data_IF_728309688377
#
_entry.id   IF_728309688377
#
_cell.length_a   1.000
_cell.length_b   1.000
_cell.length_c   1.000
_cell.angle_alpha   90.00
_cell.angle_beta   90.00
_cell.angle_gamma   90.00
#
_symmetry.space_group_name_H-M   'P 1'
#
loop_
_entity.id
_entity.type
_entity.pdbx_description
1 polymer ?
#
# COMPACT_ATOMS: atom_id res chain seq x y z
N UNK A 1 4.14 4.41 18.57
CA UNK A 1 4.18 4.35 16.88
C UNK A 1 3.00 5.48 16.59
N UNK A 2 3.52 5.59 15.07
CA UNK A 2 2.53 6.32 14.08
C UNK A 2 3.13 5.60 12.73
N UNK A 3 2.53 4.65 12.49
CA UNK A 3 3.07 4.21 10.67
C UNK A 3 1.53 4.11 10.08
N UNK A 4 2.16 4.73 8.73
CA UNK A 4 1.05 4.47 7.43
C UNK A 4 2.19 3.55 6.13
N UNK A 5 1.59 2.90 5.89
CA UNK A 5 2.07 2.31 5.01
C UNK A 5 0.96 2.57 3.58
N UNK A 6 1.59 2.52 2.56
CA UNK A 6 0.89 3.37 1.34
C UNK A 6 1.62 2.47 0.33
N UNK A 7 1.14 1.27 -0.47
CA UNK A 7 1.36 0.58 -2.02
C UNK A 7 0.62 0.66 -2.55
N UNK A 8 0.70 1.27 -3.96
CA UNK A 8 -0.41 1.55 -5.31
C UNK A 8 -0.75 -0.30 -5.75
N UNK A 9 0.24 -0.72 -5.85
CA UNK A 9 0.18 -2.28 -6.38
C UNK A 9 1.25 -2.77 -6.69
N UNK A 10 2.38 -2.33 -5.82
CA UNK A 10 3.89 -3.71 -6.55
C UNK A 10 3.98 -4.27 -5.11
N UNK A 11 4.46 -6.01 -5.80
CA UNK A 11 4.63 -6.94 -5.19
C UNK A 11 5.77 -6.57 -4.42
N UNK A 12 6.88 -5.90 -5.23
CA UNK A 12 8.14 -5.66 -4.68
C UNK A 12 8.40 -4.82 -3.06
N UNK A 13 6.82 -4.29 -2.97
CA UNK A 13 6.95 -3.34 -1.62
C UNK A 13 6.88 -4.17 -0.29
N UNK A 14 6.17 -5.40 -1.02
CA UNK A 14 6.04 -6.44 0.61
C UNK A 14 7.33 -7.35 0.83
N UNK A 15 7.96 -7.73 1.89
CA UNK A 15 8.72 -8.76 2.41
C UNK A 15 8.46 -9.95 1.86
N UNK A 16 8.45 -10.44 0.73
CA UNK A 16 7.75 -11.61 -0.47
C UNK A 16 8.91 -11.68 -1.34
N UNK A 17 9.21 -13.32 -2.00
CA UNK A 17 9.97 -13.38 -2.47
C UNK A 17 9.40 -13.88 -3.84
N UNK A 18 8.33 -14.57 -3.39
CA UNK A 18 7.14 -15.18 -4.34
C UNK A 18 5.92 -14.60 -5.30
N UNK A 19 6.20 -13.07 -4.86
CA UNK A 19 4.65 -11.93 -5.07
C UNK A 19 5.07 -11.57 -6.85
N UNK A 20 3.86 -11.22 -7.43
CA UNK A 20 4.19 -10.46 -8.19
C UNK A 20 3.53 -9.38 -9.13
N UNK A 21 3.90 -8.57 -9.43
CA UNK A 21 3.16 -7.51 -9.83
C UNK A 21 2.35 -7.53 -11.05
N UNK A 22 1.12 -6.93 -11.51
CA UNK A 22 0.58 -7.03 -12.39
C UNK A 22 0.12 -5.86 -12.88
N UNK A 23 0.21 -5.67 -14.25
CA UNK A 23 0.09 -4.05 -15.04
C UNK A 23 -1.40 -4.36 -15.76
N UNK A 24 -2.05 -3.44 -15.65
CA UNK A 24 -3.52 -3.15 -16.15
C UNK A 24 -4.27 -2.08 -14.73
N UNK A 25 -4.64 -0.99 -16.09
CA UNK A 25 -5.84 -0.60 -15.58
C UNK A 25 -7.32 -0.92 -15.52
N UNK A 26 -7.52 -2.29 -15.54
CA UNK A 26 -8.85 -3.01 -15.62
C UNK A 26 -8.97 -4.07 -14.36
N UNK A 27 -7.35 -4.25 -13.66
CA UNK A 27 -6.82 -4.56 -12.51
C UNK A 27 -7.13 -3.45 -11.20
N UNK A 28 -6.66 -2.34 -11.75
CA UNK A 28 -6.17 -1.36 -10.95
C UNK A 28 -6.57 -0.10 -10.78
N UNK A 29 -6.66 1.10 -10.55
CA UNK A 29 -6.66 2.31 -10.40
C UNK A 29 -5.61 3.32 -10.43
N UNK A 30 -4.65 2.69 -10.29
CA UNK A 30 -3.04 2.78 -9.97
C UNK A 30 -2.07 2.56 -11.07
N UNK A 31 -2.90 1.64 -12.04
CA UNK A 31 -2.69 0.50 -13.30
C UNK A 31 -1.69 -0.80 -12.99
N UNK A 32 -1.47 -0.37 -11.71
CA UNK A 32 -0.84 -1.94 -10.81
C UNK A 32 -1.55 -2.34 -9.93
N UNK A 33 -1.09 -3.98 -9.96
CA UNK A 33 -1.95 -4.19 -8.94
C UNK A 33 -0.65 -5.72 -8.80
N UNK A 34 -0.73 -6.14 -7.28
CA UNK A 34 -0.12 -7.51 -7.18
C UNK A 34 -0.79 -8.58 -6.18
N UNK A 35 -0.04 -9.82 -6.53
CA UNK A 35 -0.68 -11.26 -5.53
C UNK A 35 0.41 -11.68 -4.97
N UNK A 36 0.45 -12.60 -4.10
CA UNK A 36 1.53 -13.09 -3.54
C UNK A 36 1.13 -14.02 -2.76
N UNK A 37 1.71 -15.34 -3.15
CA UNK A 37 1.24 -16.75 -2.42
C UNK A 37 1.54 -16.98 -1.34
N UNK A 38 2.92 -16.25 -1.31
CA UNK A 38 3.88 -16.68 0.37
C UNK A 38 3.08 -16.32 1.58
N UNK A 39 2.84 -17.70 2.18
CA UNK A 39 2.07 -17.71 3.38
C UNK A 39 2.76 -17.03 4.69
N UNK A 40 1.54 -16.01 5.19
CA UNK A 40 2.43 -15.43 6.49
C UNK A 40 3.51 -14.76 6.24
N UNK A 41 3.37 -14.41 5.06
CA UNK A 41 4.19 -12.63 4.57
C UNK A 41 3.94 -11.56 4.28
N UNK A 42 3.98 -10.26 4.25
CA UNK A 42 4.20 -8.95 3.82
C UNK A 42 4.58 -7.81 4.70
N UNK A 43 4.24 -7.55 5.39
CA UNK A 43 5.13 -5.64 5.83
C UNK A 43 5.64 -6.44 7.43
N UNK A 44 6.37 -6.55 7.74
CA UNK A 44 7.08 -6.23 8.97
C UNK A 44 7.19 -4.94 9.77
N UNK A 45 6.52 -4.48 10.84
CA UNK A 45 6.16 -3.07 11.73
C UNK A 45 7.51 -3.88 12.72
N UNK A 46 8.24 -2.09 12.94
CA UNK A 46 9.21 -2.18 14.68
C UNK A 46 8.07 -1.99 15.67
N UNK A 47 7.37 -2.12 16.20
CA UNK A 47 6.21 -2.52 17.29
C UNK A 47 4.61 -2.83 16.97
N UNK A 48 4.11 -3.97 17.89
CA UNK A 48 3.02 -4.59 17.50
C UNK A 48 2.14 -3.36 17.61
N UNK A 49 1.27 -2.91 16.38
CA UNK A 49 0.17 -1.35 16.21
C UNK A 49 -1.00 -2.21 17.42
N UNK A 50 -1.26 -1.10 17.88
CA UNK A 50 -2.30 -0.86 19.29
C UNK A 50 -3.68 -1.04 18.66
N UNK A 51 -4.19 -0.50 17.21
CA UNK A 51 -5.24 -1.26 16.42
C UNK A 51 -4.52 -1.07 14.92
N UNK A 52 -5.24 -1.39 14.26
CA UNK A 52 -5.21 -1.55 13.06
C UNK A 52 -6.41 -1.09 11.74
N UNK A 53 -5.88 -0.12 10.95
CA UNK A 53 -7.01 0.40 10.15
C UNK A 53 -6.16 -0.46 8.42
N UNK A 54 -7.18 -0.79 7.53
CA UNK A 54 -6.72 -1.12 6.23
C UNK A 54 -7.59 -0.52 5.42
N UNK A 55 -7.30 -0.54 4.17
CA UNK A 55 -7.80 -0.68 3.20
C UNK A 55 -7.20 -0.63 1.79
N UNK A 56 -7.94 -1.54 1.15
CA UNK A 56 -7.44 -1.79 -0.52
C UNK A 56 -8.65 -1.69 -1.14
N UNK A 57 -8.24 -1.67 -2.64
CA UNK A 57 -8.90 -2.64 -3.69
C UNK A 57 -8.63 -3.68 -4.14
N UNK A 58 -9.77 -4.52 -4.65
CA UNK A 58 -9.53 -5.67 -4.77
C UNK A 58 -10.13 -6.40 -6.12
N UNK A 59 -9.86 -6.58 -7.03
CA UNK A 59 -9.92 -6.68 -8.32
C UNK A 59 -10.01 -8.69 -8.37
N UNK A 60 -11.21 -9.46 -8.92
CA UNK A 60 -11.31 -10.76 -8.78
C UNK A 60 -11.87 -11.31 -10.02
N UNK A 61 -10.98 -11.92 -10.85
CA UNK A 61 -11.23 -12.48 -12.13
C UNK A 61 -11.82 -13.38 -12.59
N UNK A 62 -12.71 -14.11 -11.27
CA UNK A 62 -13.84 -14.98 -11.56
C UNK A 62 -13.64 -15.97 -12.86
N UNK A 63 -12.17 -16.91 -12.72
CA UNK A 63 -12.04 -17.76 -13.64
C UNK A 63 -12.21 -19.47 -13.47
N UNK A 64 -12.81 -19.96 -14.39
CA UNK A 64 -13.67 -21.51 -14.16
C UNK A 64 -12.55 -22.28 -13.04
N UNK A 65 -11.50 -21.99 -12.26
CA UNK A 65 -10.11 -22.58 -11.57
C UNK A 65 -10.72 -21.57 -10.29
N UNK A 66 -11.62 -20.71 -9.99
CA UNK A 66 -11.72 -19.88 -8.78
C UNK A 66 -12.60 -20.51 -7.58
N UNK A 67 -12.67 -21.50 -7.63
CA UNK A 67 -12.79 -22.41 -6.78
C UNK A 67 -11.68 -22.49 -5.44
N UNK A 68 -10.92 -22.52 -5.79
CA UNK A 68 -9.60 -22.53 -5.06
C UNK A 68 -8.91 -20.93 -4.78
N UNK A 69 -9.52 -20.01 -5.23
CA UNK A 69 -8.61 -18.75 -5.06
C UNK A 69 -9.14 -17.77 -3.67
N UNK A 70 -8.14 -17.32 -2.90
CA UNK A 70 -8.59 -17.28 -1.68
C UNK A 70 -6.96 -15.52 -1.55
N UNK A 71 -7.89 -14.70 -0.82
CA UNK A 71 -7.58 -13.41 -0.19
C UNK A 71 -7.21 -13.70 1.54
N UNK A 72 -6.32 -13.66 2.00
CA UNK A 72 -6.29 -13.37 3.49
C UNK A 72 -5.52 -12.02 4.08
N UNK A 73 -6.08 -11.35 4.78
CA UNK A 73 -5.63 -10.27 5.41
C UNK A 73 -5.07 -10.48 7.03
N UNK A 74 -3.86 -11.01 7.71
CA UNK A 74 -3.56 -11.26 9.26
C UNK A 74 -2.85 -10.74 9.46
N UNK A 75 -2.64 -10.32 11.16
CA UNK A 75 -1.99 -9.95 11.86
C UNK A 75 -1.67 -10.72 12.83
N UNK A 76 -0.15 -11.27 13.58
CA UNK A 76 0.09 -11.83 14.06
C UNK A 76 -0.74 -13.34 13.87
N UNK A 77 -0.60 -13.48 13.22
CA UNK A 77 -1.22 -14.91 12.68
C UNK A 77 -2.61 -15.38 12.89
N UNK A 78 -3.24 -13.82 13.15
CA UNK A 78 -4.91 -13.87 12.87
C UNK A 78 -4.87 -13.61 11.90
N UNK A 79 -5.78 -14.56 11.22
CA UNK A 79 -6.81 -13.98 10.37
C UNK A 79 -7.68 -12.76 10.04
N UNK A 80 -7.93 -11.62 9.89
CA UNK A 80 -8.76 -10.46 10.26
C UNK A 80 -9.86 -10.30 9.07
N UNK A 81 -9.27 -10.39 7.74
CA UNK A 81 -10.05 -10.74 6.44
C UNK A 81 -9.91 -11.40 5.07
N UNK A 82 -11.08 -12.29 5.19
CA UNK A 82 -10.51 -13.35 3.64
C UNK A 82 -11.45 -12.97 2.76
N UNK A 83 -11.36 -13.26 1.62
CA UNK A 83 -12.23 -13.57 0.34
C UNK A 83 -11.85 -14.43 -0.34
N UNK A 84 -13.18 -15.82 -0.15
CA UNK A 84 -13.05 -16.93 -0.74
C UNK A 84 -14.19 -16.74 -1.47
N UNK A 85 -14.31 -18.14 -2.64
CA UNK A 85 -15.81 -18.29 -3.49
C UNK A 85 -17.00 -19.55 -2.14
N UNK A 86 -17.98 -18.94 -2.15
CA UNK A 86 -18.61 -19.72 -1.37
C UNK A 86 -19.95 -19.82 -1.98
N UNK A 87 -19.92 -21.69 -2.62
CA UNK A 87 -20.90 -22.05 -3.41
C UNK A 87 -20.00 -21.53 -5.01
N UNK A 88 -21.53 -20.65 -5.13
CA UNK A 88 -21.29 -19.73 -6.51
C UNK A 88 -20.96 -18.15 -6.39
N UNK A 89 -20.60 -17.79 -5.42
CA UNK A 89 -20.46 -16.46 -4.75
C UNK A 89 -19.45 -16.23 -4.12
N UNK A 90 -18.75 -14.94 -4.69
CA UNK A 90 -17.49 -14.57 -3.67
C UNK A 90 -17.97 -13.69 -2.59
N UNK A 91 -17.31 -13.77 -1.36
CA UNK A 91 -17.99 -13.24 -0.32
C UNK A 91 -16.38 -12.52 0.45
N UNK A 92 -16.56 -11.53 1.38
CA UNK A 92 -15.44 -11.05 2.24
C UNK A 92 -15.93 -11.41 3.67
N UNK A 93 -15.30 -12.38 4.23
CA UNK A 93 -15.59 -12.36 5.60
C UNK A 93 -14.37 -12.00 6.75
N UNK A 94 -14.92 -11.47 7.73
CA UNK A 94 -14.37 -11.28 9.10
C UNK A 94 -13.74 -12.38 9.71
N UNK A 95 -12.67 -12.60 10.23
CA UNK A 95 -12.31 -13.84 10.81
C UNK A 95 -11.36 -13.39 12.06
N UNK A 96 -11.71 -14.12 13.02
CA UNK A 96 -10.50 -14.31 14.13
C UNK A 96 -9.81 -16.04 14.10
N UNK A 97 -8.95 -15.93 13.54
CA UNK A 97 -8.46 -16.90 13.11
C UNK A 97 -9.12 -18.53 12.66
N UNK A 98 -9.65 -18.61 13.24
CA UNK A 98 -10.87 -19.96 12.94
C UNK A 98 -12.60 -19.81 13.05
N UNK A 99 -12.24 -18.68 14.00
CA UNK A 99 -13.61 -18.46 14.13
C UNK A 99 -14.49 -16.96 13.24
N UNK A 100 -15.35 -17.33 12.56
CA UNK A 100 -15.98 -16.17 11.33
C UNK A 100 -16.94 -15.18 12.38
N UNK A 101 -16.45 -14.20 12.62
CA UNK A 101 -16.48 -12.85 13.10
C UNK A 101 -18.10 -12.02 12.21
N UNK A 102 -17.78 -11.72 11.16
CA UNK A 102 -19.19 -11.56 10.28
C UNK A 102 -18.64 -12.10 8.41
N UNK A 103 -19.91 -12.33 7.51
CA UNK A 103 -19.78 -12.34 6.12
C UNK A 103 -20.55 -11.37 5.66
N UNK A 104 -19.80 -10.53 5.01
CA UNK A 104 -20.47 -9.92 4.11
C UNK A 104 -21.47 -10.02 2.77
N UNK A 105 -22.10 -9.23 2.15
CA UNK A 105 -22.77 -9.85 1.09
C UNK A 105 -21.88 -10.68 -0.21
N UNK A 106 -22.11 -10.87 -1.70
CA UNK A 106 -21.98 -11.07 -2.51
C UNK A 106 -20.81 -9.79 -3.02
N UNK A 107 -19.14 -10.18 -3.59
CA UNK A 107 -18.66 -9.30 -3.80
C UNK A 107 -18.85 -9.47 -5.66
N UNK A 108 -18.21 -8.36 -6.13
CA UNK A 108 -18.29 -8.23 -7.42
C UNK A 108 -17.43 -8.83 -7.82
N UNK A 109 -17.46 -9.23 -9.22
CA UNK A 109 -16.54 -9.99 -9.61
C UNK A 109 -16.24 -9.35 -11.27
N UNK A 110 -14.96 -9.76 -11.87
CA UNK A 110 -14.42 -8.18 -13.00
C UNK A 110 -14.38 -7.31 -13.07
N UNK A 111 -14.65 -6.54 -11.71
CA UNK A 111 -13.93 -5.03 -10.78
C UNK A 111 -13.92 -4.90 -10.16
N UNK A 112 -13.53 -3.94 -9.82
CA UNK A 112 -12.72 -2.99 -8.79
C UNK A 112 -13.59 -2.95 -7.05
N UNK A 113 -13.23 -3.77 -6.41
CA UNK A 113 -14.11 -3.26 -5.35
C UNK A 113 -13.11 -2.94 -4.04
N UNK A 114 -13.15 -1.64 -3.55
CA UNK A 114 -12.67 -0.84 -2.40
C UNK A 114 -13.26 -1.63 -1.10
N UNK A 115 -12.24 -2.32 -0.48
CA UNK A 115 -12.29 -3.16 1.24
C UNK A 115 -11.83 -1.97 2.48
N UNK A 116 -12.45 -1.46 3.16
CA UNK A 116 -11.80 -0.65 4.19
C UNK A 116 -12.31 -1.86 5.66
N UNK A 117 -11.25 -2.13 6.59
CA UNK A 117 -11.44 -2.52 7.88
C UNK A 117 -10.78 -1.63 8.99
N UNK A 118 -11.01 -1.98 10.08
CA UNK A 118 -10.46 -1.60 11.41
C UNK A 118 -10.53 -2.67 12.32
N UNK A 119 -9.50 -3.03 12.57
CA UNK A 119 -9.77 -4.34 14.02
C UNK A 119 -8.84 -3.25 15.46
N UNK A 120 -9.01 -3.41 16.76
CA UNK A 120 -8.89 -3.05 17.71
C UNK A 120 -8.66 -4.56 18.66
N UNK A 121 -7.76 -4.83 18.82
CA UNK A 121 -7.48 -5.94 19.89
C UNK A 121 -8.55 -5.91 21.31
N UNK A 122 -8.63 -7.00 21.79
CA UNK A 122 -9.50 -6.59 23.23
C UNK A 122 -9.65 -8.20 23.40
N UNK A 123 -9.86 -8.90 24.95
CA UNK A 123 -10.12 -9.91 25.62
C UNK A 123 -11.37 -9.04 26.06
N UNK A 124 -12.57 -10.68 26.42
CA UNK A 124 -13.57 -9.94 27.36
C UNK A 124 -14.57 -8.84 26.97
N UNK A 125 -14.59 -8.18 25.77
CA UNK A 125 -15.96 -7.67 25.10
C UNK A 125 -15.59 -5.87 24.93
N UNK A 126 -14.04 -5.66 24.57
CA UNK A 126 -13.73 -4.17 24.32
C UNK A 126 -13.01 -4.51 22.85
N UNK A 127 -12.97 -5.14 22.50
CA UNK A 127 -12.18 -5.33 20.99
C UNK A 127 -13.24 -4.79 19.76
N UNK A 128 -12.50 -4.39 18.42
CA UNK A 128 -13.41 -3.76 17.76
C UNK A 128 -13.07 -4.78 16.36
N UNK A 129 -14.22 -5.45 15.49
CA UNK A 129 -14.23 -5.70 14.12
C UNK A 129 -15.22 -4.85 13.11
N UNK A 130 -14.94 -3.88 12.74
CA UNK A 130 -15.39 -3.38 11.36
C UNK A 130 -15.28 -3.36 10.33
N UNK A 131 -16.21 -3.26 9.21
CA UNK A 131 -15.23 -3.68 7.88
C UNK A 131 -16.62 -3.18 6.66
N UNK A 132 -16.00 -2.42 5.57
CA UNK A 132 -16.77 -2.13 4.52
C UNK A 132 -16.70 -2.53 3.27
N UNK A 133 -17.22 -2.34 2.33
CA UNK A 133 -17.05 -2.69 0.84
C UNK A 133 -17.74 -1.81 0.22
N UNK A 134 -17.37 -1.47 -0.65
CA UNK A 134 -17.56 -0.11 -1.67
C UNK A 134 -18.14 1.01 -0.93
N UNK A 135 -17.86 1.34 0.52
CA UNK A 135 -18.53 1.87 1.36
C UNK A 135 -19.59 1.66 1.90
N UNK A 136 -20.08 0.63 2.35
CA UNK A 136 -21.24 -0.15 2.48
C UNK A 136 -20.58 -0.81 3.94
N UNK A 137 -21.40 -0.64 5.03
CA UNK A 137 -20.95 -1.59 6.31
C UNK A 137 -20.94 -2.45 6.62
N UNK A 138 -20.36 -3.70 6.06
CA UNK A 138 -20.76 -5.17 6.42
C UNK A 138 -21.18 -5.88 8.10
N UNK A 139 -20.04 -5.45 8.36
CA UNK A 139 -20.19 -5.61 10.01
C UNK A 139 -19.11 -4.34 11.32
N UNK A 140 -20.07 -4.15 12.24
CA UNK A 140 -19.38 -3.09 13.31
C UNK A 140 -19.54 -3.71 14.57
N UNK A 141 -18.61 -4.65 15.07
CA UNK A 141 -19.10 -5.49 16.17
C UNK A 141 -17.73 -4.75 17.10
N UNK A 142 -18.70 -4.21 18.01
CA UNK A 142 -17.89 -3.71 19.04
C UNK A 142 -17.03 -4.48 20.99
N UNK A 143 -17.19 -5.26 20.42
CA UNK A 143 -16.94 -6.46 21.54
C UNK A 143 -16.51 -7.64 21.09
N UNK A 144 -15.80 -7.34 20.21
CA UNK A 144 -14.99 -8.83 19.35
C UNK A 144 -13.86 -8.90 20.02
N UNK A 145 -13.42 -10.41 20.06
CA UNK A 145 -12.59 -11.02 20.58
C UNK A 145 -11.22 -10.83 19.69
N UNK A 146 -10.29 -10.52 19.68
CA UNK A 146 -9.64 -10.06 18.66
C UNK A 146 -7.86 -10.41 19.73
N UNK A 147 -7.02 -11.47 19.32
CA UNK A 147 -6.01 -11.77 20.56
C UNK A 147 -4.86 -11.77 19.82
N UNK A 148 -4.77 -10.66 18.90
CA UNK A 148 -3.16 -10.81 18.06
C UNK A 148 -2.07 -10.14 19.34
N UNK A 149 -2.54 -9.67 19.96
CA UNK A 149 -1.07 -8.84 20.77
C UNK A 149 -0.19 -9.78 21.65
N UNK A 150 -1.10 -10.63 21.72
CA UNK A 150 0.01 -12.08 22.28
C UNK A 150 0.70 -13.02 21.90
N UNK A 151 0.96 -12.68 20.37
CA UNK A 151 1.53 -13.50 19.21
C UNK A 151 2.92 -12.80 18.92
N UNK A 152 3.56 -13.87 18.92
CA UNK A 152 5.31 -13.89 18.33
C UNK A 152 5.80 -12.79 17.30
N UNK A 153 4.26 -13.47 16.30
CA UNK A 153 4.71 -12.77 15.18
C UNK A 153 3.71 -10.99 15.18
N UNK A 154 3.31 -11.17 16.07
CA UNK A 154 1.83 -9.32 15.64
C UNK A 154 2.62 -8.17 15.39
N UNK A 155 3.87 -8.57 14.91
CA UNK A 155 4.58 -7.22 14.22
C UNK A 155 4.41 -7.66 13.14
N UNK A 156 4.23 -8.76 12.37
CA UNK A 156 3.58 -8.99 10.89
C UNK A 156 2.24 -8.99 10.58
N UNK A 157 2.63 -8.07 9.61
CA UNK A 157 0.92 -8.07 8.65
C UNK A 157 1.54 -8.76 7.68
N UNK A 158 0.77 -9.89 7.32
CA UNK A 158 0.60 -11.05 6.52
C UNK A 158 -0.22 -10.65 5.45
N UNK A 159 -0.24 -10.72 3.98
CA UNK A 159 -1.48 -10.28 3.04
C UNK A 159 -0.84 -12.18 2.18
N UNK A 160 -2.14 -12.52 2.27
CA UNK A 160 -2.05 -14.03 1.13
C UNK A 160 -3.18 -13.61 -0.11
N UNK A 161 -2.59 -13.95 -1.18
CA UNK A 161 -3.67 -14.13 -1.91
C UNK A 161 -2.93 -15.79 -3.23
N UNK A 162 -3.33 -17.09 -2.71
CA UNK A 162 -2.75 -17.64 -3.57
C UNK A 162 -2.33 -17.98 -4.78
N UNK A 163 -3.37 -17.20 -5.43
CA UNK A 163 -2.97 -17.17 -6.95
C UNK A 163 -3.37 -15.50 -7.67
N UNK A 164 -3.15 -15.53 -8.72
CA UNK A 164 -3.58 -14.40 -9.71
C UNK A 164 -5.09 -14.53 -9.67
N UNK A 165 -5.68 -15.02 -9.65
CA UNK A 165 -7.46 -14.83 -9.60
C UNK A 165 -7.86 -13.76 -8.97
N UNK A 166 -7.01 -13.10 -7.49
CA UNK A 166 -7.18 -12.18 -6.89
C UNK A 166 -6.10 -11.07 -6.90
N UNK A 167 -5.98 -9.84 -7.18
CA UNK A 167 -5.38 -8.73 -7.40
C UNK A 167 -5.70 -7.65 -6.30
N UNK A 168 -4.40 -7.52 -5.96
CA UNK A 168 -4.52 -6.28 -4.66
C UNK A 168 -3.68 -4.92 -4.92
N UNK A 169 -4.65 -3.82 -4.87
CA UNK A 169 -3.78 -2.41 -5.35
C UNK A 169 -4.37 -1.73 -4.45
N UNK A 170 -3.94 -0.13 -4.10
CA UNK A 170 -4.54 1.03 -3.45
C UNK A 170 -4.46 0.69 -1.97
N UNK A 171 -3.56 0.08 -1.57
CA UNK A 171 -3.44 -0.48 -0.02
C UNK A 171 -3.11 0.49 0.68
N UNK A 172 -3.37 0.76 1.69
CA UNK A 172 -3.02 1.88 2.91
C UNK A 172 -2.94 0.89 4.19
N UNK A 173 -2.06 1.04 4.89
CA UNK A 173 -2.76 0.25 6.68
C UNK A 173 -1.78 1.23 7.09
N UNK A 174 -2.61 0.96 8.58
CA UNK A 174 -1.85 2.30 9.69
C UNK A 174 -2.52 1.96 10.86
N UNK A 175 -1.90 2.65 11.62
CA UNK A 175 -2.19 2.51 13.58
C UNK A 175 -3.13 3.56 13.82
N UNK A 176 -3.58 4.38 12.74
CA UNK A 176 -4.05 5.78 13.11
C UNK A 176 -5.69 5.58 12.33
N UNK A 177 -6.62 5.83 12.42
CA UNK A 177 -8.20 6.11 11.22
C UNK A 177 -7.91 6.48 10.35
N UNK A 178 -8.33 5.84 9.44
CA UNK A 178 -8.28 6.59 7.49
C UNK A 178 -9.40 5.84 7.38
N UNK A 179 -9.74 7.38 6.39
CA UNK A 179 -11.04 7.30 5.59
C UNK A 179 -11.62 6.39 4.97
N UNK A 180 -12.52 5.52 4.99
CA UNK A 180 -12.76 4.29 3.94
C UNK A 180 -13.04 5.22 2.21
N UNK A 181 -12.61 6.51 1.93
CA UNK A 181 -12.87 7.67 1.22
C UNK A 181 -11.05 7.53 0.51
N UNK A 182 -10.51 7.47 2.03
CA UNK A 182 -8.91 7.62 0.96
C UNK A 182 -8.18 6.74 0.29
N UNK A 183 -7.52 7.23 -0.65
CA UNK A 183 -7.05 6.46 -1.71
C UNK A 183 -5.87 6.82 -2.25
N UNK A 184 -5.32 5.77 -2.91
CA UNK A 184 -3.46 6.23 -3.20
C UNK A 184 -4.38 6.74 -4.72
N UNK A 185 -3.60 7.40 -5.26
CA UNK A 185 -3.14 8.23 -6.64
C UNK A 185 -2.04 8.39 -6.47
N UNK A 186 -1.35 8.16 -8.51
CA UNK A 186 -0.39 8.38 -9.22
C UNK A 186 -0.17 9.92 -9.45
N UNK A 187 0.63 10.48 -8.37
CA UNK A 187 0.72 11.66 -8.78
C UNK A 187 1.13 12.35 -10.26
N UNK A 188 0.17 12.87 -11.08
CA UNK A 188 0.69 13.76 -12.37
C UNK A 188 2.20 14.14 -12.53
N UNK A 189 3.05 13.83 -12.97
CA UNK A 189 4.50 15.07 -13.17
C UNK A 189 4.09 15.47 -14.60
N UNK A 190 4.48 17.36 -13.54
CA UNK A 190 4.27 17.90 -14.30
C UNK A 190 5.35 18.13 -15.42
N UNK A 191 6.61 18.27 -14.34
CA UNK A 191 8.56 18.86 -14.89
C UNK A 191 9.34 17.46 -13.90
N UNK A 192 10.13 17.18 -14.50
CA UNK A 192 11.34 16.65 -14.26
C UNK A 192 12.77 16.85 -14.43
N UNK A 193 13.13 17.86 -13.04
CA UNK A 193 14.32 18.16 -12.78
C UNK A 193 15.55 17.71 -12.25
N UNK A 194 16.60 17.29 -12.93
CA UNK A 194 17.31 16.47 -12.26
C UNK A 194 18.67 16.85 -12.91
N UNK A 195 19.76 16.16 -12.15
CA UNK A 195 21.46 16.50 -12.14
C UNK A 195 22.13 15.08 -12.86
N UNK A 196 21.48 14.00 -13.08
CA UNK A 196 21.44 12.90 -13.18
C UNK A 196 21.39 12.24 -14.55
N UNK A 197 21.75 11.15 -15.31
CA UNK A 197 21.94 10.94 -16.39
C UNK A 197 20.71 10.44 -17.08
N UNK A 198 19.75 11.21 -18.07
CA UNK A 198 18.72 10.47 -18.43
C UNK A 198 18.89 9.07 -19.44
N UNK A 199 18.40 8.22 -19.42
CA UNK A 199 18.61 6.97 -20.29
C UNK A 199 17.52 6.91 -21.53
N UNK A 200 16.72 7.74 -21.11
CA UNK A 200 15.51 7.63 -22.40
C UNK A 200 14.44 6.56 -22.47
N UNK A 201 14.42 5.97 -21.22
CA UNK A 201 13.61 4.74 -20.99
C UNK A 201 12.47 4.82 -19.90
N UNK A 202 12.80 6.43 -19.77
CA UNK A 202 12.30 6.75 -18.15
C UNK A 202 13.37 6.70 -16.93
N UNK A 203 14.18 6.14 -17.03
CA UNK A 203 14.97 5.63 -15.63
C UNK A 203 16.45 6.74 -15.78
N UNK A 204 17.11 6.88 -15.23
CA UNK A 204 18.02 7.97 -14.26
C UNK A 204 18.85 7.20 -13.45
N UNK A 205 20.11 7.83 -14.18
CA UNK A 205 21.07 6.77 -13.48
C UNK A 205 22.09 8.36 -13.19
N UNK A 206 22.67 7.77 -11.37
CA UNK A 206 23.37 8.87 -11.34
C UNK A 206 24.83 8.23 -11.07
N UNK A 207 26.13 9.34 -11.22
CA UNK A 207 27.26 8.76 -11.10
C UNK A 207 27.85 9.37 -10.56
N UNK A 208 27.50 10.42 -9.02
CA UNK A 208 28.11 10.96 -8.22
C UNK A 208 27.50 11.12 -7.12
N UNK A 209 27.78 10.84 -6.09
CA UNK A 209 27.05 11.63 -4.76
C UNK A 209 26.50 12.94 -4.80
N UNK A 210 25.22 13.06 -4.57
CA UNK A 210 24.54 14.51 -4.22
C UNK A 210 23.81 14.50 -5.32
N UNK A 211 23.80 14.52 -6.49
CA UNK A 211 22.79 14.36 -7.63
C UNK A 211 21.07 13.84 -7.32
N UNK A 212 20.25 15.21 -7.78
CA UNK A 212 19.15 15.05 -7.48
C UNK A 212 18.44 14.40 -8.67
N UNK A 213 16.99 13.53 -8.88
CA UNK A 213 15.76 13.40 -9.33
C UNK A 213 14.50 13.94 -8.71
N UNK A 214 14.10 14.70 -9.17
CA UNK A 214 12.59 15.64 -8.54
C UNK A 214 11.85 16.23 -9.31
N UNK A 215 10.76 15.88 -9.22
CA UNK A 215 9.23 15.86 -9.52
C UNK A 215 8.52 16.90 -8.97
N UNK A 216 8.29 17.61 -10.18
CA UNK A 216 6.80 18.53 -9.76
C UNK A 216 5.77 17.96 -10.24
N UNK A 217 4.63 18.17 -9.64
CA UNK A 217 3.00 17.81 -9.47
C UNK A 217 2.21 18.21 -10.03
N UNK A 218 1.23 17.89 -11.43
CA UNK A 218 0.32 18.19 -12.09
C UNK A 218 -0.49 19.05 -11.29
N UNK A 219 -1.04 20.20 -10.75
CA UNK A 219 -1.77 20.47 -9.70
C UNK A 219 -2.99 20.85 -10.67
N UNK A 220 -2.99 21.44 -11.79
CA UNK A 220 -3.98 21.88 -12.69
C UNK A 220 -4.62 20.17 -12.17
N UNK A 221 -4.64 19.22 -13.22
CA UNK A 221 -4.88 17.98 -13.57
C UNK A 221 -5.23 17.67 -12.12
N UNK A 222 -4.75 17.41 -11.14
CA UNK A 222 -5.10 16.88 -9.67
C UNK A 222 -6.17 17.66 -9.42
N UNK A 223 -6.24 19.27 -9.52
CA UNK A 223 -7.64 20.31 -8.78
C UNK A 223 -9.00 19.93 -9.78
N UNK A 224 -8.42 19.42 -10.80
CA UNK A 224 -10.04 19.14 -11.80
C UNK A 224 -10.06 17.90 -11.42
N UNK A 225 -9.63 17.12 -11.41
CA UNK A 225 -10.41 15.72 -10.88
C UNK A 225 -10.52 15.39 -9.39
N UNK A 226 -9.67 16.00 -8.50
CA UNK A 226 -10.46 15.71 -7.37
C UNK A 226 -10.98 16.81 -6.10
N UNK A 227 -10.58 18.28 -7.27
CA UNK A 227 -10.70 19.70 -5.95
C UNK A 227 -9.79 20.12 -5.46
N UNK A 228 -9.15 21.27 -5.47
CA UNK A 228 -8.47 22.02 -5.03
C UNK A 228 -8.14 21.53 -2.99
N UNK A 229 -9.16 21.60 -2.67
CA UNK A 229 -9.18 21.06 -1.14
C UNK A 229 -9.43 19.92 -0.96
N UNK A 230 -9.43 19.08 -1.44
CA UNK A 230 -8.68 17.81 -1.11
C UNK A 230 -7.45 17.45 -0.58
N UNK A 231 -7.97 16.34 0.84
CA UNK A 231 -6.67 16.43 1.71
C UNK A 231 -5.79 15.38 0.74
N UNK A 232 -4.22 15.72 0.87
CA UNK A 232 -3.41 14.38 1.01
C UNK A 232 -3.19 14.06 2.39
N UNK A 233 -3.47 13.01 2.82
CA UNK A 233 -3.07 12.25 3.99
C UNK A 233 -1.77 11.59 4.07
N UNK A 234 -0.88 11.43 3.00
CA UNK A 234 -0.04 11.10 3.20
C UNK A 234 1.06 11.24 1.34
N UNK A 235 2.42 10.78 1.42
CA UNK A 235 2.90 11.12 0.42
C UNK A 235 4.33 9.49 -0.06
N UNK A 236 4.07 9.01 -0.95
CA UNK A 236 5.15 7.96 -0.85
C UNK A 236 6.03 8.26 -2.12
N UNK A 237 7.28 8.03 -2.09
CA UNK A 237 7.97 8.06 -3.36
C UNK A 237 8.64 6.72 -3.56
N UNK A 238 8.53 6.34 -4.91
CA UNK A 238 8.66 5.34 -5.49
C UNK A 238 9.94 5.19 -6.36
N UNK A 239 10.77 4.49 -6.18
CA UNK A 239 11.88 4.20 -6.95
C UNK A 239 11.90 3.24 -7.48
N UNK A 240 11.48 3.10 -8.77
CA UNK A 240 10.69 1.43 -9.69
C UNK A 240 11.40 1.61 -11.25
N UNK A 241 12.65 0.88 -11.47
CA UNK A 241 13.39 -0.02 -10.38
C UNK A 241 14.32 1.26 -9.54
N UNK A 242 14.78 0.60 -8.58
CA UNK A 242 16.02 1.33 -8.14
C UNK A 242 17.31 0.23 -7.48
N UNK A 243 18.40 0.48 -8.00
CA UNK A 243 19.30 -0.40 -8.00
C UNK A 243 20.73 0.16 -8.09
N UNK A 244 21.81 -0.46 -7.70
CA UNK A 244 22.97 0.10 -7.95
C UNK A 244 23.93 -0.56 -8.65
N UNK A 245 24.53 0.09 -9.16
CA UNK A 245 25.85 -1.01 -10.09
C UNK A 245 27.19 -0.96 -9.36
N UNK A 246 27.42 -0.42 -8.01
CA UNK A 246 28.81 0.11 -7.59
C UNK A 246 28.56 -0.04 -6.13
N UNK A 247 29.36 -0.18 -5.30
CA UNK A 247 29.28 0.01 -4.14
C UNK A 247 29.51 1.43 -3.23
N UNK A 248 30.20 2.07 -4.20
CA UNK A 248 30.48 4.00 -3.75
C UNK A 248 28.78 4.75 -4.02
N UNK A 249 27.85 4.16 -4.36
CA UNK A 249 26.27 4.57 -4.79
C UNK A 249 25.26 3.95 -4.28
N UNK A 250 25.52 4.01 -2.98
CA UNK A 250 24.51 2.31 -2.92
C UNK A 250 22.98 3.07 -1.70
N UNK A 251 23.36 4.86 -1.98
CA UNK A 251 22.15 5.17 -0.57
C UNK A 251 21.00 6.03 -1.93
N UNK A 252 19.85 5.99 -1.64
CA UNK A 252 18.74 6.59 -2.14
C UNK A 252 18.18 7.49 -0.88
N UNK A 253 18.31 9.09 -0.96
CA UNK A 253 17.33 9.73 0.56
C UNK A 253 16.53 10.24 -0.12
N UNK A 254 15.32 10.36 0.00
CA UNK A 254 13.99 10.91 0.00
C UNK A 254 14.19 12.27 -0.02
N UNK A 255 13.62 12.82 -0.88
CA UNK A 255 13.92 14.55 -0.60
C UNK A 255 12.55 15.15 -0.81
N UNK A 256 12.41 16.59 -0.30
CA UNK A 256 11.38 17.35 -0.87
C UNK A 256 12.12 18.73 -1.12
N UNK A 257 11.54 19.63 -2.07
CA UNK A 257 11.84 21.00 -2.35
C UNK A 257 11.01 21.77 -1.99
N UNK A 258 11.27 22.82 -1.03
CA UNK A 258 9.64 23.94 -0.85
C UNK A 258 10.55 25.37 -0.80
N UNK A 259 10.11 26.17 -1.66
CA UNK A 259 10.56 27.62 -1.33
C UNK A 259 11.79 27.69 -1.22
N UNK A 260 12.65 27.00 -2.00
CA UNK A 260 14.08 26.89 -1.65
C UNK A 260 14.69 25.82 -0.73
N UNK A 261 13.88 25.50 0.46
CA UNK A 261 14.40 24.53 1.61
C UNK A 261 14.49 23.40 1.04
N UNK A 262 15.33 22.53 1.48
CA UNK A 262 14.97 21.25 1.15
C UNK A 262 15.30 20.47 2.40
N UNK A 263 13.94 19.43 2.51
CA UNK A 263 13.70 18.53 3.74
C UNK A 263 14.40 17.20 2.78
N UNK A 264 14.70 16.56 3.53
CA UNK A 264 15.29 15.01 4.25
C UNK A 264 14.58 14.16 4.72
N UNK A 265 13.98 13.18 4.12
CA UNK A 265 13.56 11.98 5.02
C UNK A 265 14.26 10.38 5.05
N UNK A 266 13.78 9.34 4.86
CA UNK A 266 14.33 8.43 4.74
C UNK A 266 15.35 8.16 3.74
N UNK A 267 16.30 7.04 4.37
CA UNK A 267 17.57 7.09 3.45
C UNK A 267 17.85 5.21 3.54
N UNK A 268 17.45 5.03 2.04
CA UNK A 268 17.03 3.16 1.78
C UNK A 268 18.63 3.25 0.65
N UNK A 269 18.69 1.71 1.24
CA UNK A 269 20.21 1.13 0.25
C UNK A 269 19.12 0.85 -0.56
N UNK A 270 19.81 1.30 -2.08
CA UNK A 270 19.65 0.78 -3.16
C UNK A 270 20.29 -1.14 -3.36
N UNK A 271 19.31 -1.98 -3.75
CA UNK A 271 19.97 -3.32 -3.91
C UNK A 271 20.76 -3.69 -4.91
N UNK A 272 21.60 -4.50 -5.45
CA UNK A 272 22.61 -5.13 -6.91
C UNK A 272 21.61 -5.42 -7.95
N UNK A 273 20.16 -5.94 -7.24
CA UNK A 273 19.03 -6.38 -8.01
C UNK A 273 18.52 -5.61 -9.00
N UNK A 274 18.35 -5.71 -10.44
CA UNK A 274 18.03 -4.85 -11.15
C UNK A 274 16.07 -4.31 -11.33
N UNK A 275 15.69 -5.74 -10.77
CA UNK A 275 14.00 -5.35 -10.39
C UNK A 275 13.79 -4.96 -8.92
N UNK A 276 14.99 -4.11 -8.37
CA UNK A 276 14.31 -3.97 -6.69
C UNK A 276 14.01 -2.89 -7.04
N UNK A 277 13.10 -2.33 -5.85
CA UNK A 277 12.12 -1.23 -5.84
C UNK A 277 12.49 -0.68 -4.53
N UNK A 278 12.24 0.98 -4.28
CA UNK A 278 12.81 2.02 -3.31
C UNK A 278 11.82 2.35 -2.86
N UNK A 279 11.21 2.65 -1.42
CA UNK A 279 10.21 3.19 -1.35
C UNK A 279 10.31 3.72 -0.32
N UNK A 280 9.48 5.49 0.10
CA UNK A 280 9.90 6.06 1.04
C UNK A 280 8.34 6.47 1.17
N UNK A 281 7.65 5.89 2.35
CA UNK A 281 6.04 6.86 2.64
C UNK A 281 6.28 7.81 4.06
N UNK A 282 5.85 8.59 3.99
CA UNK A 282 5.26 9.67 5.00
C UNK A 282 3.39 10.47 4.89
N UNK A 283 3.38 10.40 6.24
CA UNK A 283 2.20 10.55 6.72
C UNK A 283 2.37 12.00 6.29
N UNK A 284 1.70 13.23 5.68
CA UNK A 284 1.08 14.58 5.77
C UNK A 284 -0.07 15.15 6.06
N UNK A 285 -0.27 16.26 5.82
CA UNK A 285 -1.56 17.06 6.18
C UNK A 285 -1.79 18.31 5.51
N UNK A 286 -1.61 17.91 4.09
CA UNK A 286 -1.39 19.08 3.40
C UNK A 286 -2.93 19.07 2.22
N UNK A 287 -3.29 20.13 1.44
CA UNK A 287 -4.14 20.34 0.26
C UNK A 287 -3.30 19.82 -0.67
N UNK A 288 -4.28 19.27 -2.29
CA UNK A 288 -3.91 19.37 -3.36
C UNK A 288 -3.18 20.93 -4.04
N UNK A 289 -3.46 21.97 -3.23
CA UNK A 289 -3.24 22.75 -3.93
C UNK A 289 -2.25 23.79 -3.53
N UNK A 290 -1.50 23.22 -2.16
CA UNK A 290 -0.57 23.13 -1.07
C UNK A 290 0.88 22.62 -1.83
N UNK A 291 0.83 21.62 -2.95
CA UNK A 291 1.57 20.54 -3.69
C UNK A 291 2.11 21.76 -5.03
N UNK A 292 2.10 22.85 -5.29
CA UNK A 292 2.59 23.48 -6.81
C UNK A 292 3.75 23.96 -6.53
N UNK A 293 4.27 24.33 -5.09
CA UNK A 293 5.64 24.56 -5.04
C UNK A 293 6.47 23.77 -4.39
N UNK A 294 5.72 22.43 -4.00
CA UNK A 294 6.49 21.33 -3.79
C UNK A 294 7.38 20.55 -4.76
N UNK A 295 9.05 20.07 -4.93
CA UNK A 295 9.14 19.36 -5.57
C UNK A 295 9.52 18.37 -5.16
N UNK A 296 9.47 16.71 -5.20
CA UNK A 296 9.49 15.73 -4.53
C UNK A 296 10.62 14.68 -5.20
N UNK A 297 11.34 13.80 -4.60
CA UNK A 297 11.98 12.94 -5.81
C UNK A 297 13.63 12.38 -4.04
N UNK A 298 14.22 11.98 -4.87
CA UNK A 298 15.70 10.98 -4.68
C UNK A 298 16.72 12.14 -4.59
N UNK A 299 17.83 11.77 -3.54
CA UNK A 299 19.23 12.05 -4.05
C UNK A 299 20.04 11.05 -3.82
N UNK A 300 21.06 10.95 -4.49
CA UNK A 300 21.72 9.74 -4.47
C UNK A 300 22.90 10.09 -3.44
N UNK A 301 23.55 8.98 -3.15
CA UNK A 301 24.63 8.92 -1.96
C UNK A 301 25.61 8.05 -1.62
N UNK A 302 26.40 8.08 -0.70
CA UNK A 302 26.96 6.84 -0.10
C UNK A 302 26.66 6.36 0.94
#
# INVERSE_FOLDING_TARGET
MAFKYINPGYAELLSVKDGATVIGEQYSKTGVSFWQPTYYKGLNLSEVPPELYGRFDMYIKDTEKGGNAKLSFAIGGYKIIEAEKFWSTWKIRGSNNNEMLAVGDAVRVKEICAVWFHIKPGENGNGVFHAMIDEREVCNIQNAYVGYLTNSDAKTIAILTNNDDILISNLILSDEEISPREQVIMLPVQSTQTDMTDCGDGSYEATAAGQDLLQSVDIAALSTQYGADSRVMGISLIGNPAYRTAEGLCVLTAIEKSGGNVTTYGRHIAEQNPTSIVMDGRKTSLRISELSDRQFGWRAGV
#
